data_IF_709359250237
#
_entry.id   IF_709359250237
#
_cell.length_a   1.000
_cell.length_b   1.000
_cell.length_c   1.000
_cell.angle_alpha   90.00
_cell.angle_beta   90.00
_cell.angle_gamma   90.00
#
_symmetry.space_group_name_H-M   'P 1'
#
loop_
_entity.id
_entity.type
_entity.pdbx_description
1 polymer ?
#
# COMPACT_ATOMS: atom_id res chain seq x y z
N UNK A 1 5.45 16.54 -12.61
CA UNK A 1 4.85 16.79 -11.47
C UNK A 1 3.86 15.19 -11.04
N UNK A 2 3.68 15.24 -9.60
CA UNK A 2 3.10 14.61 -9.08
C UNK A 2 1.99 14.77 -8.35
N UNK A 3 0.92 14.04 -8.68
CA UNK A 3 -0.54 14.06 -8.48
C UNK A 3 -0.79 13.16 -6.94
N UNK A 4 -0.81 13.95 -5.88
CA UNK A 4 -0.73 13.34 -4.75
C UNK A 4 -2.21 13.64 -3.69
N UNK A 5 -2.71 12.65 -3.74
CA UNK A 5 -4.23 12.58 -2.94
C UNK A 5 -3.76 13.28 -1.55
N UNK A 6 -2.86 12.70 -0.42
CA UNK A 6 -2.44 13.13 0.78
C UNK A 6 -1.02 12.87 1.10
N UNK A 7 -0.35 13.85 2.14
CA UNK A 7 0.68 13.04 2.66
C UNK A 7 0.57 13.46 4.31
N UNK A 8 1.14 12.09 5.05
CA UNK A 8 0.88 12.41 6.57
C UNK A 8 1.47 11.67 7.08
N UNK A 9 2.03 12.26 8.21
CA UNK A 9 3.13 11.41 9.14
C UNK A 9 2.04 10.46 10.31
N UNK A 10 2.42 8.97 10.35
CA UNK A 10 1.65 8.05 10.94
C UNK A 10 2.79 7.33 11.44
N UNK A 11 1.85 6.21 11.63
CA UNK A 11 2.68 4.25 11.51
C UNK A 11 1.90 3.49 10.87
N UNK A 12 2.79 2.75 9.91
CA UNK A 12 2.37 1.88 9.16
C UNK A 12 1.54 0.81 10.10
N UNK A 13 0.32 0.59 9.40
CA UNK A 13 -0.81 0.06 9.64
C UNK A 13 -0.77 -1.37 9.79
N UNK A 14 -0.02 -2.07 8.95
CA UNK A 14 -0.60 -3.20 7.78
C UNK A 14 1.30 -3.71 8.14
N UNK A 15 0.89 -5.17 7.77
CA UNK A 15 1.83 -5.85 7.39
C UNK A 15 3.39 -6.09 8.40
N UNK A 16 4.89 -6.07 6.90
CA UNK A 16 5.78 -6.69 8.16
C UNK A 16 5.90 -5.59 9.02
N UNK A 17 6.45 -4.26 8.29
CA UNK A 17 6.19 -2.74 8.86
C UNK A 17 5.39 -2.36 10.10
N UNK A 18 4.39 -3.19 10.66
CA UNK A 18 3.09 -2.63 11.79
C UNK A 18 3.58 -2.47 12.59
N UNK A 19 3.63 -0.61 12.80
CA UNK A 19 3.70 0.24 14.33
C UNK A 19 4.86 0.89 14.16
N UNK A 20 5.97 0.50 12.69
CA UNK A 20 6.88 1.89 12.35
C UNK A 20 6.85 2.53 11.81
N UNK A 21 6.88 3.52 12.08
CA UNK A 21 6.54 5.27 11.97
C UNK A 21 7.01 5.48 10.49
N UNK A 22 6.31 6.40 9.48
CA UNK A 22 6.32 6.66 8.52
C UNK A 22 5.82 7.86 8.21
N UNK A 23 5.80 8.22 7.05
CA UNK A 23 5.10 9.52 5.86
C UNK A 23 4.36 8.77 5.01
N UNK A 24 3.75 8.63 4.65
CA UNK A 24 2.42 8.12 4.10
C UNK A 24 2.14 9.36 3.00
N UNK A 25 2.71 9.25 0.96
CA UNK A 25 2.34 9.47 -0.15
C UNK A 25 1.47 8.88 -0.38
N UNK A 26 0.17 9.22 -0.57
CA UNK A 26 -1.20 8.79 -1.49
C UNK A 26 -1.01 9.54 -2.55
N UNK A 27 -0.57 8.53 -3.86
CA UNK A 27 -0.60 9.20 -5.15
C UNK A 27 -2.53 8.88 -5.74
N UNK A 28 -2.71 9.93 -6.21
CA UNK A 28 -4.42 10.05 -6.76
C UNK A 28 -4.30 8.91 -8.20
N UNK A 29 -5.55 7.89 -8.52
CA UNK A 29 -5.54 7.34 -9.52
C UNK A 29 -5.34 6.13 -9.13
N UNK A 30 -5.67 4.88 -9.92
CA UNK A 30 -5.90 3.68 -10.02
C UNK A 30 -6.21 3.23 -11.41
N UNK A 31 -5.83 1.86 -11.68
CA UNK A 31 -5.63 1.19 -12.76
C UNK A 31 -7.20 0.01 -12.82
N UNK A 32 -7.49 0.22 -11.59
CA UNK A 32 -8.47 -1.33 -11.11
C UNK A 32 -9.40 -0.77 -10.97
N UNK A 33 -9.68 0.49 -10.39
CA UNK A 33 -11.25 1.31 -10.22
C UNK A 33 -11.32 2.51 -10.19
N UNK A 34 -12.19 3.31 -11.03
CA UNK A 34 -12.09 5.13 -11.13
C UNK A 34 -11.86 5.25 -9.55
N UNK A 35 -12.49 4.86 -8.59
CA UNK A 35 -12.86 5.38 -7.06
C UNK A 35 -14.68 6.40 -7.47
N UNK A 36 -15.24 6.16 -8.64
CA UNK A 36 -16.69 6.82 -8.26
C UNK A 36 -17.50 5.81 -7.91
N UNK A 37 -18.14 5.74 -7.02
CA UNK A 37 -19.08 4.93 -6.66
C UNK A 37 -20.05 4.55 -7.49
N UNK A 38 -20.48 5.15 -8.47
CA UNK A 38 -21.27 4.70 -9.85
C UNK A 38 -20.95 3.81 -10.54
N UNK A 39 -19.68 3.55 -10.43
CA UNK A 39 -18.76 2.55 -11.38
C UNK A 39 -18.16 1.20 -10.70
N UNK A 40 -18.25 1.07 -9.35
CA UNK A 40 -17.80 0.24 -8.07
C UNK A 40 -18.51 -1.08 -8.88
N UNK A 41 -19.58 -1.44 -8.85
CA UNK A 41 -19.67 -2.70 -9.31
C UNK A 41 -19.36 -3.52 -10.68
N UNK A 42 -18.93 -2.28 -11.68
CA UNK A 42 -18.32 -3.27 -12.76
C UNK A 42 -16.57 -3.18 -12.60
N UNK A 43 -16.14 -2.70 -11.37
CA UNK A 43 -14.69 -2.73 -11.01
C UNK A 43 -14.30 -3.72 -10.75
N UNK A 44 -12.96 -3.87 -10.97
CA UNK A 44 -11.89 -5.12 -10.80
C UNK A 44 -11.80 -4.95 -8.92
N UNK A 45 -11.72 -3.91 -8.59
CA UNK A 45 -11.66 -3.36 -7.08
C UNK A 45 -12.91 -3.07 -6.57
N UNK A 46 -13.65 -3.60 -6.32
CA UNK A 46 -15.19 -3.47 -6.09
C UNK A 46 -15.55 -3.43 -4.75
N UNK A 47 -14.47 -3.97 -3.98
CA UNK A 47 -14.44 -3.54 -2.50
C UNK A 47 -13.42 -2.82 -1.84
N UNK A 48 -12.75 -1.81 -2.96
CA UNK A 48 -11.54 -1.17 -2.23
C UNK A 48 -12.27 0.24 -1.49
N UNK A 49 -11.38 0.06 -0.07
CA UNK A 49 -11.74 1.03 1.00
C UNK A 49 -11.12 2.11 1.20
N UNK A 50 -10.21 2.47 0.01
CA UNK A 50 -9.29 3.33 -0.04
C UNK A 50 -9.72 5.02 -1.01
N UNK A 51 -9.58 5.98 -0.56
CA UNK A 51 -9.94 7.20 -1.15
C UNK A 51 -8.51 7.64 -1.45
N UNK A 52 -9.08 7.93 -2.87
CA UNK A 52 -7.41 8.33 -3.76
C UNK A 52 -7.76 9.55 -4.72
N UNK A 53 -9.09 9.87 -4.88
CA UNK A 53 -9.57 10.56 -6.01
C UNK A 53 -8.94 11.63 -5.59
N UNK A 54 -8.41 12.48 -6.94
CA UNK A 54 -8.35 13.84 -6.20
C UNK A 54 -7.13 14.37 -5.43
N UNK A 55 -6.71 15.31 -5.39
CA UNK A 55 -5.53 15.93 -4.69
C UNK A 55 -5.97 16.98 -3.49
N UNK A 56 -7.05 16.65 -2.72
CA UNK A 56 -7.63 17.36 -1.74
C UNK A 56 -7.85 17.15 -0.29
N UNK A 57 -6.92 16.00 -0.22
CA UNK A 57 -6.40 15.80 1.30
C UNK A 57 -5.62 16.30 1.68
N UNK A 58 -5.30 15.66 3.28
CA UNK A 58 -3.97 16.33 3.65
C UNK A 58 -2.69 16.38 3.27
N UNK A 59 -2.28 17.77 3.07
CA UNK A 59 -1.37 18.28 2.32
C UNK A 59 -1.33 17.45 0.78
N UNK A 60 -2.70 17.20 0.28
CA UNK A 60 -2.40 17.13 -0.91
C UNK A 60 -2.41 18.15 -1.63
N UNK A 61 -2.16 17.86 -3.39
CA UNK A 61 -1.74 18.69 -4.19
C UNK A 61 -0.98 18.22 -5.57
N UNK A 62 -0.55 19.18 -6.24
CA UNK A 62 0.50 18.70 -7.69
C UNK A 62 1.72 19.21 -7.54
N UNK A 63 2.37 18.01 -7.48
CA UNK A 63 4.49 18.71 -6.70
C UNK A 63 5.34 17.94 -7.83
N UNK A 64 6.03 18.85 -7.47
CA UNK A 64 7.33 18.41 -7.97
C UNK A 64 8.39 17.52 -6.74
N UNK A 65 8.81 16.35 -6.67
CA UNK A 65 10.10 15.82 -6.21
C UNK A 65 10.54 16.21 -5.15
N UNK A 66 11.18 17.25 -5.22
CA UNK A 66 11.79 18.70 -3.77
C UNK A 66 10.95 18.95 -3.28
N UNK A 67 9.77 19.49 -3.46
CA UNK A 67 8.14 19.84 -2.90
C UNK A 67 8.00 18.86 -1.93
N UNK A 68 7.97 17.41 -2.55
CA UNK A 68 7.44 16.33 -1.94
C UNK A 68 8.78 16.04 -0.54
N UNK A 69 10.13 16.22 -1.24
CA UNK A 69 10.81 16.01 -0.03
C UNK A 69 10.78 17.13 1.17
N UNK A 70 11.09 17.96 0.61
CA UNK A 70 10.77 19.25 2.07
C UNK A 70 9.44 18.72 2.56
N UNK A 71 8.53 18.81 2.60
CA UNK A 71 7.13 18.80 2.77
C UNK A 71 7.59 17.33 4.25
N UNK A 72 8.09 16.10 3.61
CA UNK A 72 8.41 14.50 4.22
C UNK A 72 8.99 15.26 5.73
N UNK A 73 10.41 16.09 5.27
CA UNK A 73 11.60 16.60 6.11
C UNK A 73 10.41 17.22 7.41
N UNK A 74 9.46 18.09 7.28
CA UNK A 74 9.19 19.13 8.01
C UNK A 74 8.23 18.21 8.59
N UNK A 75 7.15 17.15 8.10
CA UNK A 75 6.61 16.31 8.99
C UNK A 75 7.22 15.09 9.57
N UNK A 76 8.64 15.24 9.54
CA UNK A 76 8.84 14.21 10.40
C UNK A 76 10.08 14.46 11.21
N UNK A 77 9.38 14.09 12.94
CA UNK A 77 9.85 14.84 13.81
C UNK A 77 11.48 14.81 14.29
N UNK A 78 12.03 15.88 14.57
CA UNK A 78 13.26 16.43 14.46
C UNK A 78 14.10 15.51 16.23
N UNK A 79 13.24 15.12 16.82
CA UNK A 79 13.85 14.00 17.59
C UNK A 79 14.14 12.83 17.45
N UNK A 80 13.96 12.35 16.15
CA UNK A 80 14.20 10.66 15.67
C UNK A 80 15.77 11.19 14.69
N UNK A 81 16.38 10.32 14.80
CA UNK A 81 17.70 10.03 14.20
C UNK A 81 17.56 9.26 13.00
N UNK A 82 16.66 8.25 13.02
CA UNK A 82 16.52 7.33 11.60
C UNK A 82 16.21 8.41 10.65
N UNK A 83 16.45 7.76 9.21
CA UNK A 83 16.04 8.51 7.84
C UNK A 83 14.37 8.33 8.12
N UNK A 84 13.71 9.14 7.56
CA UNK A 84 12.27 9.21 7.25
C UNK A 84 12.06 7.87 6.03
N UNK A 85 11.37 7.11 6.81
CA UNK A 85 10.81 6.00 5.87
C UNK A 85 9.31 6.43 5.39
N UNK A 86 9.52 6.36 4.09
CA UNK A 86 8.07 6.64 3.39
C UNK A 86 7.79 5.71 2.62
N UNK A 87 6.16 6.01 2.61
CA UNK A 87 5.30 4.64 2.24
C UNK A 87 4.68 5.44 1.06
N UNK A 88 4.75 5.15 -0.43
CA UNK A 88 4.50 5.36 -1.45
C UNK A 88 3.06 4.48 -1.92
N UNK A 89 1.70 5.02 -1.63
CA UNK A 89 0.98 3.98 -1.96
C UNK A 89 -0.24 4.57 -2.63
N UNK A 90 -1.87 4.68 -2.38
CA UNK A 90 -2.74 5.76 -3.30
C UNK A 90 -3.75 4.87 -3.57
N UNK A 91 -4.19 5.26 -4.64
CA UNK A 91 -4.89 3.93 -5.88
C UNK A 91 -3.53 3.14 -6.55
N UNK A 92 -3.14 3.35 -7.25
CA UNK A 92 -1.99 2.47 -7.86
C UNK A 92 -0.48 3.61 -7.93
N UNK A 93 0.28 3.53 -7.07
CA UNK A 93 0.88 4.62 -7.31
C UNK A 93 2.01 4.32 -8.67
N UNK A 94 2.56 3.27 -8.62
CA UNK A 94 3.22 2.71 -9.88
C UNK A 94 2.67 3.23 -11.56
N UNK A 95 1.18 3.74 -11.22
CA UNK A 95 0.83 4.84 -12.53
C UNK A 95 2.07 6.18 -12.63
N UNK A 96 2.34 6.42 -11.82
CA UNK A 96 2.62 8.20 -11.32
C UNK A 96 4.28 7.89 -11.26
N UNK A 97 4.88 6.80 -10.16
CA UNK A 97 5.72 6.99 -9.76
C UNK A 97 6.99 6.41 -10.44
N UNK A 98 8.18 7.13 -10.75
CA UNK A 98 8.96 7.34 -11.71
C UNK A 98 10.59 6.89 -11.33
N UNK A 99 11.37 6.60 -12.05
CA UNK A 99 13.05 6.26 -11.17
C UNK A 99 13.61 7.69 -11.21
N UNK A 100 13.06 8.94 -11.40
CA UNK A 100 13.74 10.30 -11.16
C UNK A 100 13.13 10.88 -9.60
N UNK A 101 11.78 9.95 -9.27
CA UNK A 101 11.43 9.78 -7.98
C UNK A 101 12.21 9.33 -6.99
N UNK A 102 12.39 8.06 -7.15
CA UNK A 102 12.80 7.22 -6.29
C UNK A 102 14.42 7.90 -6.08
N UNK A 103 15.25 8.40 -7.12
CA UNK A 103 16.31 8.87 -6.97
C UNK A 103 16.70 10.08 -6.44
N UNK A 104 15.76 10.69 -6.29
CA UNK A 104 15.53 12.25 -5.52
C UNK A 104 15.16 11.89 -4.02
N UNK A 105 14.18 10.94 -3.61
CA UNK A 105 13.92 10.32 -2.31
C UNK A 105 15.37 10.17 -1.82
N UNK A 106 16.12 8.82 -2.90
CA UNK A 106 17.18 8.52 -1.90
C UNK A 106 18.40 9.44 -1.62
N UNK A 107 18.33 10.75 -2.65
CA UNK A 107 18.99 11.59 -2.56
C UNK A 107 19.45 12.77 -1.29
N UNK A 108 17.62 12.97 -1.01
CA UNK A 108 17.46 13.47 0.16
C UNK A 108 17.41 12.62 1.45
N UNK A 109 17.85 11.41 1.29
CA UNK A 109 18.25 10.44 2.33
C UNK A 109 17.04 9.06 3.00
N UNK A 110 15.68 8.92 2.00
CA UNK A 110 14.87 8.83 2.40
C UNK A 110 14.84 7.32 2.53
N UNK A 111 13.90 6.15 2.98
CA UNK A 111 14.07 4.82 2.92
C UNK A 111 12.54 4.46 2.05
N UNK A 112 12.42 4.09 1.12
CA UNK A 112 11.07 3.90 0.03
C UNK A 112 10.72 2.77 -0.07
N UNK A 113 9.36 2.48 0.59
CA UNK A 113 8.30 1.52 0.53
C UNK A 113 7.51 1.68 -0.50
N UNK A 114 6.84 0.55 -1.11
CA UNK A 114 5.59 0.80 -2.31
C UNK A 114 4.74 0.12 -1.69
N UNK A 115 3.25 0.13 -1.61
CA UNK A 115 2.10 -0.67 -1.53
C UNK A 115 1.77 -0.36 -3.15
N UNK A 116 1.74 -1.86 -3.52
CA UNK A 116 1.18 -1.66 -5.29
C UNK A 116 0.46 -2.97 -5.26
N UNK A 117 -0.84 -2.78 -6.20
CA UNK A 117 -1.37 -4.15 -6.81
C UNK A 117 -1.03 -5.26 -7.60
N UNK A 118 0.39 -5.00 -7.87
CA UNK A 118 1.48 -5.73 -8.94
C UNK A 118 1.02 -5.95 -10.32
N UNK A 119 0.37 -4.51 -10.66
CA UNK A 119 -0.13 -4.91 -12.22
C UNK A 119 1.43 -4.35 -12.96
N UNK A 120 2.25 -3.38 -12.56
CA UNK A 120 2.78 -3.00 -13.08
C UNK A 120 4.99 -2.98 -12.39
N UNK A 121 5.81 -3.19 -13.01
CA UNK A 121 7.17 -2.96 -12.29
C UNK A 121 7.63 -1.94 -12.20
N UNK A 122 8.01 -1.67 -10.90
CA UNK A 122 8.29 -0.44 -10.37
C UNK A 122 9.97 -0.27 -11.07
N UNK A 123 10.32 1.06 -10.21
CA UNK A 123 11.55 1.76 -11.06
C UNK A 123 12.59 0.71 -9.73
N UNK A 124 13.90 1.08 -10.28
CA UNK A 124 15.01 -0.10 -9.27
C UNK A 124 15.06 0.88 -7.80
N UNK A 125 15.46 0.28 -7.02
CA UNK A 125 16.02 0.46 -5.59
C UNK A 125 14.89 0.99 -4.89
N UNK A 126 14.00 0.32 -5.03
CA UNK A 126 13.09 0.68 -4.07
C UNK A 126 13.68 -0.52 -2.94
N UNK A 127 13.36 0.13 -1.71
CA UNK A 127 14.15 -0.33 -0.44
C UNK A 127 13.03 -1.82 0.43
N UNK A 128 11.41 -1.35 -0.06
CA UNK A 128 10.62 -2.30 0.31
C UNK A 128 9.23 -2.64 -0.70
N UNK A 129 9.09 -3.67 -1.04
CA UNK A 129 8.01 -3.76 -2.04
C UNK A 129 6.96 -4.83 -1.36
N UNK A 130 5.89 -4.00 -1.30
CA UNK A 130 4.54 -5.01 -0.56
C UNK A 130 3.80 -4.86 -1.79
N UNK A 131 3.74 -5.95 -2.37
CA UNK A 131 2.49 -6.48 -3.32
C UNK A 131 1.14 -6.95 -2.56
N UNK A 132 0.12 -6.10 -3.29
CA UNK A 132 -1.26 -7.09 -2.29
C UNK A 132 -2.41 -7.08 -3.89
N UNK A 133 -2.12 -7.81 -4.38
CA UNK A 133 -2.67 -8.89 -5.65
C UNK A 133 -4.33 -8.52 -5.49
N UNK A 134 -5.03 -8.13 -6.63
CA UNK A 134 -6.39 -8.07 -6.76
C UNK A 134 -7.10 -9.53 -8.13
N UNK A 135 -8.12 -9.58 -7.58
CA UNK A 135 -9.20 -10.43 -8.13
C UNK A 135 -9.16 -10.33 -9.88
N UNK A 136 -8.80 -10.92 -10.57
CA UNK A 136 -9.00 -10.50 -12.21
C UNK A 136 -7.99 -9.83 -12.69
N UNK A 137 -6.95 -9.99 -12.36
CA UNK A 137 -5.37 -9.10 -12.69
C UNK A 137 -4.41 -10.17 -12.63
N UNK A 138 -4.07 -9.38 -14.03
CA UNK A 138 -2.17 -9.94 -14.30
C UNK A 138 -1.32 -10.05 -13.55
N UNK A 139 -0.89 -10.22 -12.75
CA UNK A 139 0.11 -10.17 -11.61
C UNK A 139 1.39 -10.64 -12.37
N UNK A 140 2.06 -8.74 -12.58
CA UNK A 140 3.19 -8.82 -13.34
C UNK A 140 4.27 -8.99 -12.21
N UNK A 141 4.23 -8.55 -11.21
CA UNK A 141 5.32 -8.28 -10.12
C UNK A 141 4.92 -9.35 -9.46
N UNK A 142 5.93 -10.43 -9.83
CA UNK A 142 6.41 -12.08 -8.84
C UNK A 142 7.04 -11.88 -7.69
N UNK A 143 7.65 -10.79 -7.77
CA UNK A 143 8.95 -10.66 -6.79
C UNK A 143 8.89 -9.47 -5.79
N UNK A 144 9.56 -9.53 -4.45
CA UNK A 144 9.28 -8.34 -3.43
C UNK A 144 9.36 -9.06 -2.12
N UNK A 145 9.32 -8.23 -1.19
CA UNK A 145 9.63 -8.10 0.02
C UNK A 145 8.52 -9.15 0.98
N UNK A 146 7.05 -8.15 0.63
CA UNK A 146 5.87 -8.80 1.33
C UNK A 146 4.83 -9.12 0.14
N UNK A 147 3.94 -10.12 -0.05
CA UNK A 147 2.96 -10.11 -0.56
C UNK A 147 1.82 -10.51 0.49
N UNK A 148 0.74 -9.43 0.22
CA UNK A 148 -0.04 -9.02 1.41
C UNK A 148 -1.98 -8.96 0.70
N UNK A 149 -2.48 -10.51 0.64
CA UNK A 149 -3.47 -10.56 0.04
C UNK A 149 -4.78 -10.19 1.38
N UNK A 150 -5.44 -9.28 0.40
CA UNK A 150 -6.68 -9.12 0.93
C UNK A 150 -7.57 -10.49 0.88
N UNK A 151 -8.52 -10.81 2.14
CA UNK A 151 -9.13 -12.11 1.84
C UNK A 151 -10.24 -12.00 2.71
N UNK A 152 -11.72 -12.56 2.22
CA UNK A 152 -11.69 -13.52 1.18
C UNK A 152 -12.09 -13.10 -0.24
N UNK A 153 -11.34 -12.85 -1.58
CA UNK A 153 -11.67 -12.65 -2.53
C UNK A 153 -12.17 -13.94 -3.43
N UNK A 154 -13.54 -13.74 -4.80
CA UNK A 154 -13.88 -14.77 -4.97
C UNK A 154 -13.24 -15.15 -6.15
N UNK A 155 -13.46 -16.48 -5.72
CA UNK A 155 -12.62 -17.70 -6.95
C UNK A 155 -10.82 -17.04 -7.33
N UNK A 156 -10.18 -16.46 -6.04
CA UNK A 156 -8.91 -16.25 -6.31
C UNK A 156 -8.31 -16.11 -4.64
N UNK A 157 -7.51 -17.80 -4.61
CA UNK A 157 -6.86 -17.96 -3.51
C UNK A 157 -5.22 -17.82 -3.26
N UNK A 158 -5.23 -17.47 -1.97
CA UNK A 158 -3.85 -16.86 -1.81
C UNK A 158 -2.80 -18.33 -2.00
N UNK A 159 -3.22 -19.42 -2.01
CA UNK A 159 -1.93 -20.32 -2.19
C UNK A 159 -1.51 -20.10 -3.69
N UNK A 160 -1.93 -19.88 -4.45
CA UNK A 160 -1.03 -19.69 -6.34
C UNK A 160 -0.44 -18.71 -6.03
N UNK A 161 -0.19 -17.64 -5.13
CA UNK A 161 0.93 -17.15 -4.63
C UNK A 161 2.29 -17.75 -3.93
N UNK A 162 2.22 -18.65 -3.41
CA UNK A 162 3.13 -19.61 -2.34
C UNK A 162 4.19 -20.26 -3.68
N UNK A 163 4.38 -19.90 -5.02
CA UNK A 163 4.85 -20.10 -5.41
C UNK A 163 5.61 -19.07 -6.62
N UNK A 164 5.92 -17.80 -6.28
CA UNK A 164 6.67 -16.38 -5.96
C UNK A 164 7.67 -16.03 -5.01
N UNK A 165 8.13 -15.51 -5.48
CA UNK A 165 9.60 -15.11 -4.70
C UNK A 165 9.56 -13.89 -3.59
N UNK A 166 8.71 -13.90 -2.58
CA UNK A 166 8.79 -12.81 -1.39
C UNK A 166 9.07 -13.18 -0.39
N UNK A 167 9.69 -12.89 0.87
CA UNK A 167 10.07 -13.19 1.79
C UNK A 167 8.82 -13.15 2.63
N UNK A 168 7.70 -12.48 2.83
CA UNK A 168 6.50 -12.48 3.26
C UNK A 168 5.80 -13.11 3.28
N UNK A 169 4.73 -12.99 3.19
CA UNK A 169 3.03 -13.55 3.05
C UNK A 169 2.21 -13.00 4.02
N UNK A 170 1.35 -12.24 3.72
CA UNK A 170 0.22 -11.94 5.12
C UNK A 170 -1.16 -12.19 4.66
N UNK A 171 -2.27 -12.75 5.22
CA UNK A 171 -3.42 -12.28 4.69
C UNK A 171 -3.85 -11.36 5.41
N UNK A 172 -5.11 -10.30 4.80
CA UNK A 172 -5.47 -9.53 6.23
C UNK A 172 -6.75 -9.80 5.60
N UNK A 173 -7.72 -9.32 6.65
CA UNK A 173 -9.38 -9.28 6.42
C UNK A 173 -9.59 -8.40 5.57
N UNK A 174 -10.72 -8.64 4.41
CA UNK A 174 -11.49 -7.90 3.91
C UNK A 174 -11.88 -6.76 5.16
N UNK A 175 -12.12 -5.35 5.29
CA UNK A 175 -12.51 -4.31 5.38
C UNK A 175 -14.18 -4.08 5.19
N UNK A 176 -15.58 -3.92 5.81
CA UNK A 176 -16.48 -3.55 5.21
C UNK A 176 -17.21 -4.57 6.35
N UNK A 177 -18.87 -4.43 5.97
CA UNK A 177 -19.96 -5.50 6.57
C UNK A 177 -19.61 -6.39 7.65
N UNK A 178 -18.70 -6.95 6.18
CA UNK A 178 -18.48 -8.53 6.95
C UNK A 178 -17.11 -8.58 7.58
N UNK A 179 -16.75 -7.88 8.58
CA UNK A 179 -15.11 -7.90 8.57
C UNK A 179 -14.84 -8.97 9.72
N UNK A 180 -16.03 -9.19 10.54
CA UNK A 180 -15.75 -10.26 11.52
C UNK A 180 -15.86 -11.75 11.15
N UNK A 181 -16.39 -11.88 10.18
CA UNK A 181 -16.62 -13.13 9.19
C UNK A 181 -15.22 -13.57 8.64
N UNK A 182 -14.58 -12.76 7.75
CA UNK A 182 -13.56 -12.28 6.90
C UNK A 182 -12.38 -12.21 8.20
N UNK A 183 -12.60 -11.87 9.32
CA UNK A 183 -11.00 -12.08 10.32
C UNK A 183 -11.55 -13.54 10.44
N UNK A 184 -12.31 -13.87 11.22
CA UNK A 184 -12.62 -15.77 11.47
C UNK A 184 -12.03 -16.31 10.43
N UNK A 185 -12.40 -16.16 9.28
CA UNK A 185 -12.04 -16.78 7.86
C UNK A 185 -10.47 -17.13 7.57
N UNK A 186 -10.10 -15.61 7.84
CA UNK A 186 -8.55 -15.48 7.35
C UNK A 186 -7.59 -15.82 8.97
N UNK A 187 -8.27 -16.24 9.84
CA UNK A 187 -7.56 -16.89 11.47
C UNK A 187 -7.75 -18.13 11.41
N UNK A 188 -8.49 -18.61 10.39
CA UNK A 188 -8.77 -20.69 10.17
C UNK A 188 -7.77 -20.77 9.05
N UNK A 189 -7.78 -19.49 7.79
CA UNK A 189 -6.56 -19.97 6.73
C UNK A 189 -5.21 -20.11 7.12
N UNK A 190 -4.90 -18.88 7.91
CA UNK A 190 -3.30 -19.20 8.56
C UNK A 190 -3.40 -20.67 9.80
N UNK A 191 -4.19 -21.01 10.35
CA UNK A 191 -4.03 -22.04 11.19
C UNK A 191 -3.27 -23.24 10.24
N UNK A 192 -4.33 -23.61 8.96
CA UNK A 192 -3.84 -24.37 8.38
C UNK A 192 -2.84 -24.06 6.99
N UNK A 193 -2.29 -23.28 7.12
CA UNK A 193 -1.17 -22.59 6.23
C UNK A 193 -0.57 -21.47 7.08
N UNK A 194 0.60 -22.26 7.64
CA UNK A 194 1.22 -21.55 8.94
C UNK A 194 2.55 -20.94 8.20
N UNK A 195 2.29 -20.97 7.45
CA UNK A 195 3.68 -19.96 6.42
C UNK A 195 3.12 -18.27 6.23
N UNK A 196 2.00 -18.31 6.68
CA UNK A 196 1.04 -17.11 6.33
C UNK A 196 0.68 -16.60 7.61
N UNK A 197 1.31 -15.31 7.94
CA UNK A 197 1.05 -14.26 9.20
C UNK A 197 -0.42 -13.86 8.70
N UNK A 198 -1.00 -13.26 10.36
CA UNK A 198 -2.19 -12.28 9.75
C UNK A 198 -1.50 -10.96 9.98
N UNK A 199 -1.81 -10.03 8.61
CA UNK A 199 -2.10 -8.48 8.48
C UNK A 199 -3.38 -8.10 9.06
N UNK A 200 -3.15 -7.28 10.58
CA UNK A 200 -4.87 -6.47 10.72
C UNK A 200 -4.24 -5.14 10.31
N UNK A 201 -5.32 -4.25 10.36
CA UNK A 201 -5.47 -2.90 10.05
C UNK A 201 -5.47 -1.93 11.22
N UNK A 202 -4.57 -2.01 11.78
CA UNK A 202 -3.96 -1.32 12.97
C UNK A 202 -4.54 -0.13 13.15
N UNK A 203 -4.16 0.93 11.76
CA UNK A 203 -4.61 2.25 11.97
C UNK A 203 -5.83 2.27 12.30
N UNK A 204 -6.77 1.61 12.27
CA UNK A 204 -8.25 1.94 12.24
C UNK A 204 -8.47 1.00 13.34
N UNK A 205 -7.94 0.20 14.03
CA UNK A 205 -8.06 -0.55 15.30
C UNK A 205 -7.79 1.07 16.50
N UNK A 206 -6.66 1.63 16.33
CA UNK A 206 -5.85 2.35 17.22
C UNK A 206 -6.29 4.15 16.97
N UNK A 207 -7.06 4.18 15.96
CA UNK A 207 -7.98 5.62 15.63
C UNK A 207 -6.50 6.36 14.87
N UNK A 208 -5.41 5.86 14.41
CA UNK A 208 -4.46 6.76 13.55
C UNK A 208 -4.90 7.22 11.96
N UNK A 209 -4.50 8.07 11.52
CA UNK A 209 -4.35 8.46 10.20
C UNK A 209 -4.15 6.93 9.54
#
# INVERSE_FOLDING_TARGET
MYKIKEIFLTKQGEGYHTGRKSVFIRFSGCNLWSGMEKDRDKEICNWCDTDFVGTDGLNGGQYLTDQIAKLVWNLWPTNILEAPYIVCTGGEPLLQLDQFFVDEMHRNGFEIAIETNGTYIPPNKIDWICVSPKNNTDLVLKTGDELKFVYPQSNFSPQQFEKFNFNHFFIQPMDGTHYDRNEKMSKEFIKKNPHWKLSLQTHKLLGFP
#
